data_IF_836672049301
#
_entry.id   IF_836672049301
#
_cell.length_a   1.000
_cell.length_b   1.000
_cell.length_c   1.000
_cell.angle_alpha   90.00
_cell.angle_beta   90.00
_cell.angle_gamma   90.00
#
_symmetry.space_group_name_H-M   'P 1'
#
loop_
_entity.id
_entity.type
_entity.pdbx_description
1 polymer ?
#
# COMPACT_ATOMS: atom_id res chain seq x y z
N UNK A 1 4.38 -1.69 -12.17
CA UNK A 1 4.98 -1.37 -11.15
C UNK A 1 4.00 -1.38 -10.07
N UNK A 2 3.64 -2.11 -9.33
CA UNK A 2 2.77 -1.93 -8.56
C UNK A 2 3.32 -2.31 -7.32
N UNK A 3 2.55 -1.87 -6.08
CA UNK A 3 3.60 -2.48 -4.88
C UNK A 3 3.01 -3.36 -4.24
N UNK A 4 3.57 -4.09 -3.40
CA UNK A 4 3.15 -5.38 -2.84
C UNK A 4 2.51 -5.08 -1.62
N UNK A 5 1.13 -5.69 -1.34
CA UNK A 5 0.03 -4.86 -0.12
C UNK A 5 0.48 -6.10 1.06
N UNK A 6 0.82 -6.36 2.35
CA UNK A 6 0.58 -7.01 2.90
C UNK A 6 0.18 -6.55 4.78
N UNK A 7 -1.08 -7.60 4.73
CA UNK A 7 -1.68 -7.11 6.12
C UNK A 7 -2.53 -6.13 6.06
N UNK A 8 -2.42 -5.00 6.68
CA UNK A 8 -3.14 -3.76 6.43
C UNK A 8 -1.87 -2.89 6.16
N UNK A 9 -2.35 -2.18 5.54
CA UNK A 9 -1.53 -0.65 4.56
C UNK A 9 -1.82 0.57 4.23
N UNK A 10 -1.33 1.48 4.50
CA UNK A 10 -2.12 3.10 3.55
C UNK A 10 -1.49 3.24 2.38
N UNK A 11 -1.91 3.35 1.48
CA UNK A 11 -1.83 3.46 0.13
C UNK A 11 -1.84 5.27 -0.36
N UNK A 12 -0.72 5.82 -0.87
CA UNK A 12 -0.49 7.39 -0.74
C UNK A 12 -0.38 7.39 -2.43
N UNK A 13 -1.06 8.59 -3.03
CA UNK A 13 -0.46 9.10 -4.53
C UNK A 13 0.88 9.58 -4.20
N UNK A 14 1.80 9.61 -5.25
CA UNK A 14 3.16 10.01 -5.36
C UNK A 14 3.29 11.72 -5.51
N UNK A 15 2.34 12.21 -6.25
CA UNK A 15 1.91 13.74 -6.83
C UNK A 15 1.39 13.84 -5.45
N UNK A 16 0.59 13.75 -4.64
CA UNK A 16 0.01 14.86 -3.31
C UNK A 16 1.23 14.37 -2.27
N UNK A 17 1.95 13.35 -2.79
CA UNK A 17 3.07 13.43 -1.60
C UNK A 17 4.38 14.67 -2.06
N UNK A 18 4.58 14.42 -3.43
CA UNK A 18 5.39 15.55 -3.66
C UNK A 18 4.78 17.17 -3.51
N UNK A 19 3.69 17.27 -3.65
CA UNK A 19 2.90 18.61 -3.41
C UNK A 19 2.92 19.18 -1.75
N UNK A 20 2.89 17.78 -0.92
CA UNK A 20 2.43 18.19 0.05
C UNK A 20 4.17 17.96 0.82
N UNK A 21 5.29 17.29 -0.10
CA UNK A 21 6.65 17.29 0.86
C UNK A 21 7.77 17.92 0.05
N UNK A 22 8.03 19.19 0.02
CA UNK A 22 8.74 19.48 -1.48
C UNK A 22 10.46 19.05 -0.48
N UNK A 23 10.58 18.89 0.60
CA UNK A 23 11.75 18.27 0.79
C UNK A 23 12.07 16.86 0.62
N UNK A 24 11.06 16.53 -0.43
CA UNK A 24 10.96 14.79 -0.47
C UNK A 24 10.99 13.89 0.36
N UNK A 25 11.47 12.82 0.00
CA UNK A 25 11.55 11.31 1.02
C UNK A 25 12.28 11.62 2.36
N UNK A 26 13.17 12.58 2.21
CA UNK A 26 13.40 12.73 3.29
C UNK A 26 12.60 13.60 4.80
N UNK A 27 12.07 14.63 3.98
CA UNK A 27 11.09 15.12 4.73
C UNK A 27 9.92 14.28 5.47
N UNK A 28 9.02 13.49 3.94
CA UNK A 28 8.35 12.24 4.30
C UNK A 28 9.17 11.49 5.49
N UNK A 29 9.63 10.69 5.10
CA UNK A 29 10.58 9.79 6.12
C UNK A 29 10.52 10.22 7.57
N UNK A 30 10.28 11.69 8.03
CA UNK A 30 10.30 11.86 9.19
C UNK A 30 8.78 11.98 9.93
N UNK A 31 7.91 11.35 8.98
CA UNK A 31 6.67 10.83 9.33
C UNK A 31 6.43 9.25 9.11
N UNK A 32 6.90 8.45 8.68
CA UNK A 32 6.47 7.20 8.68
C UNK A 32 7.19 6.82 9.80
N UNK A 33 6.40 5.78 10.10
CA UNK A 33 6.64 5.13 11.70
C UNK A 33 7.20 4.11 11.56
N UNK A 34 7.51 3.69 10.56
CA UNK A 34 8.17 1.99 10.94
C UNK A 34 8.80 2.16 9.35
N UNK A 35 9.85 0.94 8.79
CA UNK A 35 10.72 0.74 7.62
C UNK A 35 9.84 -0.07 6.82
N UNK A 36 8.76 0.45 6.65
CA UNK A 36 7.68 -0.56 5.59
C UNK A 36 7.58 -0.02 4.39
N UNK A 37 7.75 1.84 4.01
CA UNK A 37 8.18 2.27 3.00
C UNK A 37 8.49 1.63 1.59
N UNK A 38 7.54 1.81 0.87
CA UNK A 38 7.68 0.93 -0.37
C UNK A 38 6.77 2.30 -1.42
N UNK A 39 7.67 2.41 -2.81
CA UNK A 39 6.87 3.68 -3.61
C UNK A 39 7.45 2.89 -5.01
N UNK A 40 6.24 2.61 -6.32
CA UNK A 40 6.89 2.49 -7.66
C UNK A 40 6.99 4.01 -8.50
N UNK A 41 6.63 5.15 -8.07
CA UNK A 41 6.73 6.43 -8.93
C UNK A 41 5.75 7.13 -8.59
N UNK A 42 4.12 6.19 -8.51
CA UNK A 42 2.75 6.46 -9.31
C UNK A 42 1.97 6.78 -7.56
N UNK A 43 1.98 5.38 -6.76
CA UNK A 43 1.83 5.77 -5.97
C UNK A 43 3.06 4.52 -4.36
N UNK A 44 2.64 5.21 -3.12
CA UNK A 44 3.07 4.70 -2.41
C UNK A 44 2.83 4.31 -0.91
N UNK A 45 3.49 3.01 -0.46
CA UNK A 45 2.66 2.18 0.59
C UNK A 45 3.50 2.07 1.68
N UNK A 46 2.58 2.73 2.73
CA UNK A 46 3.23 2.06 4.48
C UNK A 46 2.21 0.74 4.88
N UNK A 47 2.89 -0.13 6.06
CA UNK A 47 2.58 -1.09 6.36
C UNK A 47 2.16 -1.15 7.47
N UNK A 48 1.28 -1.86 8.45
CA UNK A 48 0.93 -1.46 9.51
C UNK A 48 0.60 -2.79 9.84
N UNK A 49 0.79 -3.10 11.53
CA UNK A 49 0.36 -4.00 12.05
C UNK A 49 -1.28 -4.31 12.56
N UNK A 50 -1.79 -3.06 12.64
CA UNK A 50 -3.64 -3.11 12.70
C UNK A 50 -3.99 -1.93 12.27
N UNK A 51 -5.09 -2.11 12.38
CA UNK A 51 -6.28 -0.79 11.57
C UNK A 51 -6.04 0.36 12.21
N UNK A 52 -6.23 0.39 13.74
CA UNK A 52 -5.92 1.68 14.60
C UNK A 52 -4.92 2.30 14.46
N UNK A 53 -3.59 1.62 14.09
CA UNK A 53 -2.32 2.62 13.50
C UNK A 53 -2.20 3.18 12.13
N UNK A 54 -2.75 2.02 11.37
CA UNK A 54 -2.77 2.52 9.84
C UNK A 54 -3.78 4.04 10.17
N UNK A 55 -5.21 3.97 10.90
CA UNK A 55 -6.15 5.18 10.63
C UNK A 55 -5.30 6.64 11.17
N UNK A 56 -4.30 6.23 12.54
CA UNK A 56 -3.60 7.35 13.05
C UNK A 56 -3.00 7.74 12.17
N UNK A 57 -2.05 7.03 11.33
CA UNK A 57 -1.14 7.87 9.84
C UNK A 57 -1.70 8.08 8.99
N UNK A 58 -2.99 7.74 8.70
CA UNK A 58 -4.39 8.59 7.74
C UNK A 58 -4.53 10.18 7.97
N UNK A 59 -4.57 10.32 9.62
CA UNK A 59 -4.43 11.31 10.63
C UNK A 59 -3.65 12.51 10.37
N UNK A 60 -2.58 11.66 10.78
CA UNK A 60 -1.28 12.33 10.20
C UNK A 60 -0.59 12.95 8.92
N UNK A 61 -1.37 12.35 8.07
CA UNK A 61 -0.83 12.71 6.31
C UNK A 61 -1.76 14.11 6.45
N UNK A 62 -3.46 13.90 6.53
CA UNK A 62 -4.25 14.80 6.67
C UNK A 62 -3.52 16.38 7.57
N UNK A 63 -2.87 16.43 8.81
CA UNK A 63 -2.28 16.91 8.97
C UNK A 63 -1.40 17.89 8.56
N UNK A 64 -0.26 16.64 7.75
CA UNK A 64 0.79 17.41 7.32
C UNK A 64 -0.11 17.82 5.35
N UNK A 65 -0.99 18.34 5.36
CA UNK A 65 -1.75 18.71 3.94
C UNK A 65 -1.58 17.92 2.71
N UNK A 66 -2.29 16.11 3.18
CA UNK A 66 -2.65 15.30 2.38
C UNK A 66 -4.08 15.22 2.42
N UNK A 67 -4.70 15.73 1.89
CA UNK A 67 -6.57 15.06 1.83
C UNK A 67 -6.35 13.54 1.56
N UNK A 68 -7.08 12.83 2.43
CA UNK A 68 -6.72 11.13 2.30
C UNK A 68 -8.56 11.44 1.69
N UNK A 69 -9.33 11.54 2.44
CA UNK A 69 -10.48 11.56 2.11
C UNK A 69 -11.42 13.18 0.78
N UNK A 70 -12.30 13.11 0.32
CA UNK A 70 -12.97 14.42 -0.05
C UNK A 70 -14.41 13.91 -0.26
N UNK A 71 -15.41 14.38 0.46
CA UNK A 71 -16.90 13.89 0.22
C UNK A 71 -17.19 12.55 0.77
N UNK A 72 -16.25 11.99 1.32
CA UNK A 72 -16.30 10.38 2.02
C UNK A 72 -15.47 9.47 1.31
N UNK A 73 -14.99 9.91 -0.41
CA UNK A 73 -14.40 9.42 -1.22
C UNK A 73 -12.68 9.63 -1.30
N UNK A 74 -11.77 8.22 -1.20
CA UNK A 74 -10.44 8.90 -0.78
C UNK A 74 -9.70 9.41 -2.21
N UNK A 75 -8.79 10.60 -2.32
CA UNK A 75 -8.49 11.21 -3.00
C UNK A 75 -6.99 11.47 -3.28
N UNK A 76 -6.59 11.11 -1.84
CA UNK A 76 -5.17 11.26 -2.16
C UNK A 76 -4.52 10.03 -1.27
N UNK A 77 -5.16 8.98 -0.07
CA UNK A 77 -4.90 8.20 0.35
C UNK A 77 -6.06 7.09 1.01
N UNK A 78 -5.65 5.92 1.03
CA UNK A 78 -6.68 4.79 1.23
C UNK A 78 -5.93 4.23 1.80
N UNK A 79 -6.85 3.22 3.05
CA UNK A 79 -6.53 2.42 3.53
C UNK A 79 -6.72 0.67 2.34
N UNK A 80 -6.14 -0.30 2.80
CA UNK A 80 -5.91 -1.29 2.01
C UNK A 80 -5.72 -2.63 3.03
N UNK A 81 -6.40 -3.28 2.85
CA UNK A 81 -6.57 -4.52 3.77
C UNK A 81 -6.15 -6.09 2.53
N UNK A 82 -5.28 -6.81 2.79
CA UNK A 82 -4.60 -7.58 1.87
C UNK A 82 -5.99 -8.52 1.65
N UNK A 83 -6.60 -9.06 2.78
CA UNK A 83 -7.84 -9.83 2.58
C UNK A 83 -9.19 -9.13 1.74
N UNK A 84 -9.35 -7.98 2.59
CA UNK A 84 -11.00 -7.42 1.74
C UNK A 84 -10.50 -6.75 1.27
N UNK A 85 -9.86 -6.03 0.19
CA UNK A 85 -9.07 -4.60 -0.45
C UNK A 85 -9.71 -3.43 0.40
N UNK A 86 -9.78 -1.95 -0.53
CA UNK A 86 -9.75 -0.84 -0.32
C UNK A 86 -11.18 -1.02 0.62
N UNK A 87 -10.45 -0.11 2.31
CA UNK A 87 -11.62 0.30 3.16
C UNK A 87 -13.09 1.36 2.75
N UNK A 88 -12.40 1.93 1.67
CA UNK A 88 -13.72 2.99 1.06
C UNK A 88 -13.24 2.30 -0.50
N UNK A 89 -14.67 2.50 -1.20
CA UNK A 89 -14.29 2.69 -2.63
C UNK A 89 -12.90 3.24 -2.98
N UNK A 90 -12.51 2.97 -3.67
CA UNK A 90 -11.05 3.90 -4.62
C UNK A 90 -10.93 3.36 -5.82
N UNK A 91 -11.57 4.98 -6.56
CA UNK A 91 -11.28 5.15 -8.60
C UNK A 91 -9.89 5.14 -8.91
N UNK A 92 -8.85 5.32 -7.68
CA UNK A 92 -7.71 6.15 -8.42
C UNK A 92 -6.63 5.19 -8.17
N UNK A 93 -7.46 4.02 -7.78
CA UNK A 93 -5.98 2.85 -7.03
C UNK A 93 -6.84 1.43 -8.11
N UNK A 94 -6.19 0.95 -8.02
CA UNK A 94 -6.74 -0.96 -8.37
C UNK A 94 -5.66 -1.63 -7.61
N UNK A 95 -6.57 -2.44 -7.12
CA UNK A 95 -6.19 -3.66 -5.65
C UNK A 95 -6.55 -5.48 -6.80
N UNK A 96 -5.50 -5.91 -6.42
CA UNK A 96 -5.28 -7.37 -7.43
C UNK A 96 -4.83 -8.43 -6.77
N UNK A 97 -4.93 -9.31 -7.46
CA UNK A 97 -3.79 -10.47 -6.77
C UNK A 97 -2.57 -11.08 -7.67
N UNK A 98 -1.85 -11.88 -7.85
CA UNK A 98 -0.80 -12.28 -8.81
C UNK A 98 -0.13 -13.21 -8.18
N UNK A 99 0.18 -14.55 -9.05
CA UNK A 99 0.59 -15.68 -8.98
C UNK A 99 2.42 -15.43 -8.70
N UNK A 100 2.83 -15.75 -7.86
CA UNK A 100 5.22 -15.31 -7.97
C UNK A 100 5.27 -16.70 -8.59
N UNK A 101 6.07 -16.27 -9.43
CA UNK A 101 6.81 -17.68 -10.51
C UNK A 101 5.51 -18.41 -11.17
N UNK A 102 4.59 -18.35 -11.49
CA UNK A 102 3.08 -18.58 -12.13
C UNK A 102 3.09 -19.97 -11.20
N UNK A 103 3.04 -19.52 -9.84
CA UNK A 103 2.62 -20.73 -8.57
C UNK A 103 1.33 -20.03 -7.92
N UNK A 104 0.19 -20.96 -8.05
CA UNK A 104 -1.23 -20.25 -7.24
C UNK A 104 -0.92 -20.46 -5.91
N UNK A 105 0.08 -21.25 -5.41
CA UNK A 105 0.69 -21.45 -3.86
C UNK A 105 1.15 -20.31 -3.59
N UNK A 106 2.32 -19.71 -4.37
CA UNK A 106 2.66 -18.29 -4.19
C UNK A 106 1.79 -16.99 -4.46
N UNK A 107 0.78 -16.59 -3.89
CA UNK A 107 -0.21 -15.36 -3.94
C UNK A 107 0.38 -14.73 -3.51
N UNK A 108 0.41 -13.12 -3.99
CA UNK A 108 0.56 -11.99 -3.26
C UNK A 108 -0.16 -11.26 -3.59
N UNK A 109 -0.53 -10.00 -2.96
CA UNK A 109 -1.50 -8.61 -3.65
C UNK A 109 -1.16 -7.93 -3.77
N UNK A 110 -1.11 -6.70 -4.47
CA UNK A 110 -0.56 -5.56 -5.24
C UNK A 110 -1.25 -4.40 -5.28
N UNK A 111 -0.91 -3.21 -5.01
CA UNK A 111 -2.16 -1.58 -5.46
C UNK A 111 -1.08 -0.78 -6.61
N UNK A 112 -1.92 -1.00 -7.59
CA UNK A 112 -0.79 0.92 -8.37
C UNK A 112 -2.07 1.43 -8.28
N UNK A 113 -1.36 2.40 -9.59
CA UNK A 113 -2.19 3.57 -10.21
C UNK A 113 -2.84 2.76 -11.05
N UNK A 114 -4.69 3.35 -11.31
CA UNK A 114 -5.90 2.96 -12.39
C UNK A 114 -5.52 3.59 -13.51
N UNK A 115 -5.48 2.84 -14.13
CA UNK A 115 -4.73 2.44 -15.79
C UNK A 115 -3.10 2.45 -16.00
N UNK A 116 -2.47 2.21 -15.04
CA UNK A 116 -1.10 2.12 -15.16
C UNK A 116 -0.51 0.93 -15.63
N UNK A 117 0.70 1.34 -16.89
CA UNK A 117 1.02 0.56 -17.97
C UNK A 117 2.22 -0.40 -16.77
N UNK A 118 2.64 -0.25 -16.00
CA UNK A 118 3.53 -0.31 -15.39
C UNK A 118 3.19 -2.14 -14.95
N UNK A 119 4.41 -3.36 -15.18
CA UNK A 119 3.94 -4.54 -15.41
C UNK A 119 4.85 -5.03 -13.88
N UNK A 120 5.65 -4.40 -13.76
CA UNK A 120 6.81 -5.11 -12.86
C UNK A 120 5.96 -5.09 -11.07
N UNK A 121 6.43 -5.45 -10.11
CA UNK A 121 5.75 -5.28 -8.85
C UNK A 121 7.55 -5.27 -8.17
N UNK A 122 6.76 -4.15 -7.37
CA UNK A 122 8.00 -3.68 -6.37
C UNK A 122 7.69 -4.20 -4.51
N UNK A 123 8.41 -5.03 -3.98
CA UNK A 123 8.79 -5.23 -3.20
C UNK A 123 10.06 -4.30 -2.56
N UNK A 124 9.80 -4.64 -0.90
CA UNK A 124 11.22 -3.97 0.29
C UNK A 124 12.48 -4.56 -0.71
N UNK A 125 13.47 -4.07 -0.38
CA UNK A 125 14.61 -4.71 -0.99
C UNK A 125 14.84 -5.75 -0.14
N UNK A 126 14.63 -6.33 0.88
CA UNK A 126 15.06 -7.57 2.05
C UNK A 126 13.67 -8.25 1.86
N UNK A 127 12.67 -8.31 1.52
CA UNK A 127 11.89 -9.04 1.00
C UNK A 127 11.38 -10.42 0.23
N UNK A 128 11.57 -11.79 0.71
CA UNK A 128 11.07 -12.62 0.57
C UNK A 128 9.81 -13.31 0.70
N UNK A 129 9.54 -13.95 -0.08
CA UNK A 129 8.09 -14.84 -0.04
C UNK A 129 8.37 -15.70 1.29
N UNK A 130 8.92 -16.52 1.76
CA UNK A 130 8.85 -17.72 2.43
C UNK A 130 8.53 -17.04 3.52
N UNK A 131 8.92 -16.22 4.06
CA UNK A 131 9.06 -15.65 5.18
C UNK A 131 7.91 -14.54 5.14
N UNK A 132 7.48 -13.84 4.41
CA UNK A 132 6.37 -12.74 4.38
C UNK A 132 5.14 -12.87 4.72
N UNK A 133 4.35 -12.04 5.52
CA UNK A 133 2.87 -12.37 5.72
C UNK A 133 2.00 -12.89 4.95
N UNK A 134 2.32 -12.46 2.80
CA UNK A 134 1.62 -13.19 2.02
C UNK A 134 1.61 -15.09 1.97
N UNK A 135 2.85 -15.43 2.33
CA UNK A 135 2.99 -17.21 2.51
C UNK A 135 1.95 -17.55 3.42
N UNK A 136 1.80 -16.67 4.89
CA UNK A 136 1.02 -17.26 6.01
C UNK A 136 -0.16 -17.18 5.63
N UNK A 137 -0.59 -15.88 4.82
CA UNK A 137 -2.42 -15.37 4.51
C UNK A 137 -3.00 -16.68 3.49
N UNK A 138 -1.79 -17.21 2.55
CA UNK A 138 -2.08 -17.99 1.53
C UNK A 138 -2.15 -19.79 2.38
N UNK A 139 -0.95 -20.25 3.39
CA UNK A 139 -1.46 -21.22 3.85
C UNK A 139 -2.54 -21.49 4.95
N UNK A 140 -2.95 -19.96 5.29
CA UNK A 140 -4.47 -20.09 6.15
C UNK A 140 -5.42 -19.87 4.88
N UNK A 141 -5.64 -19.29 4.02
CA UNK A 141 -6.61 -19.38 2.70
C UNK A 141 -6.96 -21.21 1.97
N UNK A 142 -5.66 -21.88 1.88
CA UNK A 142 -5.80 -23.03 1.57
C UNK A 142 -6.34 -23.96 2.79
N UNK A 143 -6.47 -23.69 3.40
CA UNK A 143 -7.15 -24.47 4.63
C UNK A 143 -8.44 -24.92 4.65
N UNK A 144 -8.98 -24.49 4.14
CA UNK A 144 -10.85 -24.51 3.87
C UNK A 144 -10.94 -25.35 3.37
#
# INVERSE_FOLDING_TARGET
MSILVEGISVIIRCDALSQAFPGGLAQFGEIVPNNTYCADGEVARVGFATDPEALAFMTVLESRGIPATQDGQPVAAVMLDQAQGFALPCVWAEFGRIDLEGSTAKRVSFCRLAGSQLTELLTPDSWSYDNSASARFTATANGR
#
